data_IF_914860686341
#
_entry.id   IF_914860686341
#
_cell.length_a   1.000
_cell.length_b   1.000
_cell.length_c   1.000
_cell.angle_alpha   90.00
_cell.angle_beta   90.00
_cell.angle_gamma   90.00
#
_symmetry.space_group_name_H-M   'P 1'
#
loop_
_entity.id
_entity.type
_entity.pdbx_description
1 polymer ?
#
# COMPACT_ATOMS: atom_id res chain seq x y z
N UNK A 1 -45.12 -41.33 -10.84
CA UNK A 1 -45.52 -40.07 -11.16
C UNK A 1 -45.15 -40.07 -9.55
N UNK A 2 -45.12 -40.50 -8.50
CA UNK A 2 -44.96 -40.11 -7.50
C UNK A 2 -43.46 -39.66 -6.87
N UNK A 3 -42.57 -40.26 -7.56
CA UNK A 3 -40.94 -39.84 -7.56
C UNK A 3 -40.78 -38.66 -8.18
N UNK A 4 -41.36 -38.34 -9.33
CA UNK A 4 -41.07 -36.80 -9.93
C UNK A 4 -41.70 -35.87 -8.87
N UNK A 5 -42.87 -35.89 -8.35
CA UNK A 5 -43.57 -34.86 -7.20
C UNK A 5 -42.77 -34.86 -6.21
N UNK A 6 -41.82 -35.97 -5.84
CA UNK A 6 -40.99 -35.91 -4.54
C UNK A 6 -39.93 -35.26 -4.58
N UNK A 7 -39.75 -35.55 -5.91
CA UNK A 7 -38.22 -34.28 -6.10
C UNK A 7 -38.58 -32.87 -6.38
N UNK A 8 -39.79 -32.92 -7.15
CA UNK A 8 -39.78 -31.16 -7.40
C UNK A 8 -40.27 -30.77 -5.93
N UNK A 9 -40.69 -31.11 -4.97
CA UNK A 9 -41.13 -30.94 -3.44
C UNK A 9 -39.73 -30.78 -3.04
N UNK A 10 -38.81 -31.70 -3.23
CA UNK A 10 -37.48 -31.24 -2.43
C UNK A 10 -36.53 -30.05 -3.12
N UNK A 11 -36.73 -29.83 -4.48
CA UNK A 11 -35.82 -29.11 -5.56
C UNK A 11 -36.90 -27.65 -4.72
N UNK A 12 -38.25 -27.55 -4.37
CA UNK A 12 -38.84 -26.15 -4.72
C UNK A 12 -38.75 -25.83 -3.14
N UNK A 13 -38.66 -26.75 -1.98
CA UNK A 13 -38.16 -26.84 -0.61
C UNK A 13 -36.49 -26.20 -0.52
N UNK A 14 -35.56 -27.08 -1.05
CA UNK A 14 -34.11 -26.37 -1.56
C UNK A 14 -33.87 -25.10 -2.26
N UNK A 15 -34.72 -25.00 -3.15
CA UNK A 15 -34.78 -23.62 -3.61
C UNK A 15 -35.17 -22.31 -2.90
N UNK A 16 -36.38 -22.52 -2.06
CA UNK A 16 -37.06 -21.52 -1.30
C UNK A 16 -36.07 -21.27 0.39
N UNK A 17 -35.76 -22.51 0.50
CA UNK A 17 -34.45 -22.47 1.57
C UNK A 17 -33.55 -21.87 1.30
N UNK A 18 -32.75 -21.68 -0.21
CA UNK A 18 -31.72 -20.76 0.01
C UNK A 18 -32.43 -19.55 -0.71
N UNK A 19 -33.29 -19.37 -0.97
CA UNK A 19 -33.54 -17.86 -1.34
C UNK A 19 -33.69 -16.93 -0.52
N UNK A 20 -34.47 -18.10 0.96
CA UNK A 20 -34.34 -17.43 2.38
C UNK A 20 -33.24 -17.47 3.17
N UNK A 21 -32.35 -18.07 2.77
CA UNK A 21 -31.07 -17.90 3.86
C UNK A 21 -30.38 -16.16 4.02
N UNK A 22 -30.60 -15.60 4.74
CA UNK A 22 -29.68 -14.37 5.16
C UNK A 22 -28.66 -14.62 5.50
N UNK A 23 -27.64 -13.59 4.46
CA UNK A 23 -26.39 -13.22 4.76
C UNK A 23 -25.93 -13.37 5.98
N UNK A 24 -24.84 -13.90 6.57
CA UNK A 24 -24.31 -13.50 7.87
C UNK A 24 -24.05 -12.28 7.67
N UNK A 25 -24.26 -11.60 9.53
CA UNK A 25 -23.99 -10.15 9.30
C UNK A 25 -22.01 -10.25 9.55
N UNK A 26 -21.52 -8.88 9.24
CA UNK A 26 -20.42 -8.05 9.26
C UNK A 26 -19.92 -8.47 10.12
N UNK A 27 -18.55 -8.58 10.47
CA UNK A 27 -17.73 -8.68 11.73
C UNK A 27 -17.11 -7.86 12.19
N UNK A 28 -17.93 -7.26 13.29
CA UNK A 28 -17.29 -5.94 13.68
C UNK A 28 -18.31 -4.67 13.25
N UNK A 29 -19.38 -5.40 12.36
CA UNK A 29 -20.01 -4.40 11.48
C UNK A 29 -19.70 -3.65 10.36
N UNK A 30 -18.21 -4.20 9.85
CA UNK A 30 -17.09 -3.80 8.98
C UNK A 30 -16.70 -4.74 8.00
N UNK A 31 -16.04 -5.89 8.33
CA UNK A 31 -15.66 -6.93 7.32
C UNK A 31 -17.08 -8.49 6.90
N UNK A 32 -16.95 -7.65 5.79
CA UNK A 32 -18.34 -8.69 5.09
C UNK A 32 -17.51 -10.00 4.93
N UNK A 33 -19.11 -10.78 5.30
CA UNK A 33 -18.39 -12.35 5.01
C UNK A 33 -19.31 -13.08 3.74
N UNK A 34 -19.05 -14.65 3.18
CA UNK A 34 -19.35 -14.91 2.29
C UNK A 34 -20.98 -14.94 2.44
N UNK A 35 -21.89 -15.15 1.46
CA UNK A 35 -23.37 -14.96 1.39
C UNK A 35 -23.20 -15.94 0.74
N UNK A 36 -24.84 -15.79 0.51
CA UNK A 36 -25.14 -17.39 0.02
C UNK A 36 -25.19 -17.29 -1.53
N UNK A 37 -24.69 -16.01 -2.31
CA UNK A 37 -24.78 -16.09 -3.55
C UNK A 37 -23.10 -15.84 -3.71
N UNK A 38 -22.41 -16.12 -2.64
CA UNK A 38 -20.31 -15.93 -3.16
C UNK A 38 -20.31 -16.41 -4.41
N UNK A 39 -20.13 -18.06 -3.88
CA UNK A 39 -19.89 -18.77 -4.99
C UNK A 39 -20.35 -17.84 -6.45
N UNK A 40 -21.16 -18.04 -6.90
CA UNK A 40 -21.67 -17.38 -7.98
C UNK A 40 -20.57 -16.50 -8.17
N UNK A 41 -21.09 -15.01 -7.47
CA UNK A 41 -20.10 -14.08 -8.01
C UNK A 41 -18.98 -14.04 -7.94
N UNK A 42 -18.22 -14.97 -6.92
CA UNK A 42 -16.75 -15.06 -7.26
C UNK A 42 -16.20 -15.74 -8.87
N UNK A 43 -17.19 -16.60 -9.18
CA UNK A 43 -16.97 -17.83 -10.35
C UNK A 43 -17.01 -16.26 -11.95
N UNK A 44 -18.02 -15.46 -11.34
CA UNK A 44 -18.50 -14.22 -12.75
C UNK A 44 -17.29 -13.69 -12.35
N UNK A 45 -16.64 -12.72 -11.52
CA UNK A 45 -15.66 -12.06 -11.37
C UNK A 45 -14.42 -12.88 -12.11
N UNK A 46 -14.11 -13.99 -11.33
CA UNK A 46 -12.50 -14.64 -11.66
C UNK A 46 -12.72 -14.69 -12.87
N UNK A 47 -13.83 -15.24 -13.80
CA UNK A 47 -13.94 -15.44 -15.07
C UNK A 47 -13.46 -13.87 -16.32
N UNK A 48 -14.07 -13.01 -15.38
CA UNK A 48 -14.28 -11.96 -15.97
C UNK A 48 -12.63 -11.28 -16.40
N UNK A 49 -12.33 -11.29 -14.96
CA UNK A 49 -11.07 -10.85 -14.56
C UNK A 49 -9.77 -11.34 -15.66
N UNK A 50 -10.12 -13.10 -15.70
CA UNK A 50 -9.20 -13.90 -16.28
C UNK A 50 -9.14 -13.29 -17.86
N UNK A 51 -10.47 -12.92 -18.41
CA UNK A 51 -10.51 -12.84 -19.40
C UNK A 51 -10.07 -11.70 -20.12
N UNK A 52 -10.32 -10.48 -19.42
CA UNK A 52 -9.85 -9.30 -19.75
C UNK A 52 -8.54 -9.25 -19.49
N UNK A 53 -7.72 -9.96 -18.69
CA UNK A 53 -6.26 -9.97 -18.71
C UNK A 53 -5.64 -10.65 -19.70
N UNK A 54 -6.69 -11.74 -20.51
CA UNK A 54 -6.20 -12.13 -21.78
C UNK A 54 -6.07 -11.07 -22.99
N UNK A 55 -7.48 -10.68 -22.48
CA UNK A 55 -7.37 -10.01 -23.65
C UNK A 55 -6.66 -8.59 -24.09
N UNK A 56 -6.13 -8.05 -22.97
CA UNK A 56 -4.86 -7.05 -22.90
C UNK A 56 -4.05 -7.83 -23.04
N UNK A 57 -3.71 -8.83 -23.02
CA UNK A 57 -2.06 -9.05 -23.39
C UNK A 57 -2.42 -9.50 -24.66
N UNK A 58 -3.76 -9.46 -25.16
CA UNK A 58 -3.62 -9.35 -27.30
C UNK A 58 -3.85 -7.71 -28.03
N UNK A 59 -4.16 -7.01 -26.85
CA UNK A 59 -4.14 -5.76 -27.26
C UNK A 59 -2.61 -4.54 -27.78
N UNK A 60 -2.59 -4.24 -28.49
CA UNK A 60 -1.65 -3.76 -28.29
C UNK A 60 -1.77 -1.78 -28.48
N UNK A 61 -3.23 -1.32 -27.83
CA UNK A 61 -3.41 -0.11 -28.57
C UNK A 61 -3.21 0.91 -26.98
N UNK A 62 -2.66 2.23 -27.83
CA UNK A 62 -3.03 3.32 -26.90
C UNK A 62 -3.85 3.20 -25.79
N UNK A 63 -3.56 3.78 -24.32
CA UNK A 63 -4.31 3.94 -22.89
C UNK A 63 -3.90 4.97 -22.77
N UNK A 64 -6.00 5.36 -22.89
CA UNK A 64 -6.06 6.86 -22.30
C UNK A 64 -6.09 6.71 -20.92
N UNK A 65 -6.15 7.90 -20.09
CA UNK A 65 -5.75 8.01 -18.57
C UNK A 65 -7.21 8.05 -17.96
N UNK A 66 -7.85 8.12 -18.54
CA UNK A 66 -9.11 8.14 -17.94
C UNK A 66 -9.59 6.88 -17.48
N UNK A 67 -9.72 5.63 -18.45
CA UNK A 67 -9.87 3.80 -18.77
C UNK A 67 -8.92 3.24 -17.78
N UNK A 68 -7.74 3.38 -16.56
CA UNK A 68 -7.31 2.54 -15.84
C UNK A 68 -7.78 1.97 -14.60
N UNK A 69 -7.16 0.20 -14.70
CA UNK A 69 -7.41 -0.12 -13.45
C UNK A 69 -8.14 -1.84 -14.64
N UNK A 70 -8.49 -2.16 -13.43
CA UNK A 70 -9.12 -3.51 -14.19
C UNK A 70 -8.49 -4.54 -15.46
N UNK A 71 -7.39 -4.59 -15.33
CA UNK A 71 -6.08 -4.95 -16.65
C UNK A 71 -5.66 -4.18 -17.61
N UNK A 72 -6.39 -2.68 -17.32
CA UNK A 72 -5.76 -1.27 -18.10
C UNK A 72 -5.02 -0.46 -17.81
N UNK A 73 -3.92 -0.57 -18.08
CA UNK A 73 -2.69 0.60 -17.63
C UNK A 73 -3.71 1.99 -17.42
N UNK A 74 -2.29 2.39 -16.72
CA UNK A 74 -2.80 3.75 -16.43
C UNK A 74 -2.21 4.86 -17.32
N UNK A 75 -0.63 4.26 -18.40
CA UNK A 75 -0.16 5.21 -19.00
C UNK A 75 0.64 4.21 -20.01
N UNK A 76 1.07 4.82 -20.92
CA UNK A 76 1.29 4.16 -22.39
C UNK A 76 2.87 3.91 -22.13
N UNK A 77 3.68 4.66 -21.42
CA UNK A 77 5.40 4.42 -21.22
C UNK A 77 5.40 4.10 -19.61
N UNK A 78 6.69 3.75 -19.42
CA UNK A 78 7.12 3.81 -17.67
C UNK A 78 7.40 5.52 -17.63
N UNK A 79 7.88 6.21 -18.79
CA UNK A 79 8.39 7.48 -18.72
C UNK A 79 7.14 8.53 -18.35
N UNK A 80 6.03 7.95 -18.73
CA UNK A 80 4.84 8.60 -18.31
C UNK A 80 4.28 8.42 -17.00
N UNK A 81 4.68 7.56 -16.40
CA UNK A 81 4.38 6.69 -15.56
C UNK A 81 5.26 6.89 -13.96
N UNK A 82 6.56 7.42 -14.46
CA UNK A 82 7.37 7.44 -13.34
C UNK A 82 8.09 9.12 -13.23
N UNK A 83 7.02 9.97 -13.30
CA UNK A 83 7.02 11.48 -13.26
C UNK A 83 5.77 11.65 -12.64
N UNK A 84 5.89 13.24 -12.29
CA UNK A 84 4.83 13.93 -11.49
C UNK A 84 3.72 14.04 -12.48
N UNK A 85 2.27 13.64 -11.88
CA UNK A 85 0.90 13.35 -12.38
C UNK A 85 0.36 14.81 -12.06
N UNK A 86 -0.42 15.29 -13.52
CA UNK A 86 -1.44 16.50 -12.99
C UNK A 86 -2.16 16.24 -12.07
N UNK A 87 -2.07 16.98 -11.03
CA UNK A 87 -3.38 17.03 -9.91
C UNK A 87 -4.62 17.68 -10.56
N UNK A 88 -5.62 16.68 -10.32
CA UNK A 88 -7.19 16.91 -10.84
C UNK A 88 -7.40 18.73 -10.09
N UNK A 89 -9.12 19.11 -10.59
CA UNK A 89 -9.08 19.66 -9.46
C UNK A 89 -9.98 20.16 -8.51
N UNK A 90 -10.07 18.39 -7.76
CA UNK A 90 -10.99 18.22 -6.22
C UNK A 90 -9.86 18.63 -5.48
N UNK A 91 -10.23 19.05 -3.98
CA UNK A 91 -9.60 19.85 -3.30
C UNK A 91 -8.29 18.43 -2.34
N UNK A 92 -8.98 17.01 -2.85
CA UNK A 92 -8.71 15.95 -2.47
C UNK A 92 -7.68 15.39 -3.54
N UNK A 93 -6.67 16.00 -4.58
CA UNK A 93 -6.22 15.51 -5.35
C UNK A 93 -4.90 14.78 -4.60
N UNK A 94 -4.32 13.63 -5.51
CA UNK A 94 -3.12 13.01 -5.06
C UNK A 94 -1.97 12.33 -6.08
N UNK A 95 -0.83 12.93 -5.98
CA UNK A 95 -0.08 12.36 -6.56
C UNK A 95 1.28 11.98 -5.20
N UNK A 96 2.02 10.88 -5.12
CA UNK A 96 2.32 10.37 -4.32
C UNK A 96 3.18 9.59 -4.53
N UNK A 97 4.61 9.83 -3.71
CA UNK A 97 5.61 8.69 -4.11
C UNK A 97 6.09 8.44 -2.45
N UNK A 98 6.37 7.05 -2.35
CA UNK A 98 7.08 6.63 -0.96
C UNK A 98 7.85 5.54 -1.24
N UNK A 99 8.79 5.30 -0.39
CA UNK A 99 9.81 4.99 -0.13
C UNK A 99 10.32 4.15 0.90
N UNK A 100 10.51 3.00 1.54
CA UNK A 100 11.03 2.46 2.67
C UNK A 100 12.09 1.81 2.37
N UNK A 101 12.55 1.34 3.61
CA UNK A 101 14.19 0.75 3.14
C UNK A 101 14.69 0.37 4.72
N UNK A 102 15.45 -1.11 4.29
CA UNK A 102 15.87 -1.37 5.78
C UNK A 102 16.85 -2.51 5.31
N UNK A 103 18.13 -2.48 6.04
CA UNK A 103 19.44 -3.57 6.05
C UNK A 103 19.27 -4.48 7.33
N UNK A 104 19.95 -5.77 7.37
CA UNK A 104 20.25 -6.67 8.02
C UNK A 104 20.97 -6.07 9.13
N UNK A 105 21.68 -5.21 8.84
CA UNK A 105 22.46 -4.17 9.99
C UNK A 105 21.63 -3.37 11.11
N UNK A 106 20.22 -3.24 10.75
CA UNK A 106 19.34 -2.58 11.72
C UNK A 106 19.33 -1.06 11.23
N UNK A 107 19.57 -0.50 9.69
CA UNK A 107 19.61 0.42 9.56
C UNK A 107 18.22 0.69 8.96
N UNK A 108 17.24 1.61 9.30
CA UNK A 108 15.99 1.86 8.44
C UNK A 108 15.98 3.34 7.90
N UNK A 109 15.28 3.28 6.83
CA UNK A 109 14.74 4.53 5.94
C UNK A 109 13.12 4.80 6.02
N UNK A 110 12.25 5.94 5.88
CA UNK A 110 10.98 5.96 5.13
C UNK A 110 10.87 6.72 5.30
N UNK A 111 10.93 7.55 3.81
CA UNK A 111 10.21 8.79 2.68
C UNK A 111 9.16 8.62 2.30
N UNK A 112 8.63 9.44 2.37
CA UNK A 112 7.35 9.73 0.95
C UNK A 112 6.95 11.40 1.09
N UNK A 113 6.32 11.71 0.25
CA UNK A 113 6.14 12.96 -0.10
C UNK A 113 5.04 12.49 -0.99
N UNK A 114 3.61 13.27 -0.87
CA UNK A 114 2.25 13.43 -1.16
C UNK A 114 2.22 14.76 -2.04
N UNK A 115 2.16 14.81 -3.13
CA UNK A 115 1.78 16.35 -4.07
C UNK A 115 0.08 16.59 -3.21
N UNK A 116 -1.07 17.62 -3.18
CA UNK A 116 -1.69 18.07 -3.00
C UNK A 116 -1.49 19.28 -3.78
N UNK A 117 -3.07 19.67 -3.75
CA UNK A 117 -3.33 20.94 -4.07
C UNK A 117 -3.13 22.29 -3.12
N UNK A 118 -3.19 23.38 -3.68
CA UNK A 118 -2.26 24.66 -3.14
C UNK A 118 -0.73 24.56 -3.00
N UNK A 119 0.16 23.79 -3.11
CA UNK A 119 1.09 24.04 -2.96
C UNK A 119 1.21 23.34 -1.63
N UNK A 120 0.36 21.85 -1.02
CA UNK A 120 0.59 21.32 -0.06
C UNK A 120 0.98 19.87 -0.85
N UNK A 121 2.27 19.76 0.64
CA UNK A 121 3.13 18.00 0.18
C UNK A 121 2.79 17.90 1.79
N UNK A 122 2.17 16.27 1.56
CA UNK A 122 2.14 15.36 3.16
C UNK A 122 3.62 14.62 2.86
N UNK A 123 4.39 14.69 4.03
CA UNK A 123 5.68 14.58 3.37
C UNK A 123 6.46 14.59 4.80
N UNK A 124 7.32 13.52 5.12
CA UNK A 124 8.27 13.23 6.33
C UNK A 124 9.42 12.31 5.48
N UNK A 125 10.12 12.08 6.81
CA UNK A 125 11.06 11.24 6.76
C UNK A 125 11.80 10.72 8.32
N UNK A 126 11.87 9.41 7.94
CA UNK A 126 12.35 8.79 9.16
C UNK A 126 13.32 7.93 8.50
N UNK A 127 14.45 8.20 10.10
CA UNK A 127 15.71 7.45 9.81
C UNK A 127 16.41 6.86 11.12
N UNK A 128 16.24 5.28 11.26
CA UNK A 128 16.96 4.78 12.29
C UNK A 128 18.43 4.47 11.82
N UNK A 129 19.07 4.84 13.10
CA UNK A 129 20.36 4.14 12.28
C UNK A 129 21.30 3.47 13.93
N UNK A 130 21.75 2.25 14.08
CA UNK A 130 22.17 2.10 15.50
C UNK A 130 22.94 2.08 16.25
N UNK A 131 23.91 3.40 15.44
CA UNK A 131 24.23 4.47 16.56
C UNK A 131 24.24 5.84 16.86
N UNK A 132 23.03 6.06 15.94
CA UNK A 132 22.19 7.25 16.50
C UNK A 132 20.93 7.21 17.30
N UNK A 133 20.15 6.40 16.96
CA UNK A 133 18.89 6.42 17.13
C UNK A 133 17.85 6.84 15.95
N UNK A 134 16.48 6.61 16.43
CA UNK A 134 15.82 7.10 15.59
C UNK A 134 15.26 8.62 15.66
N UNK A 135 15.78 9.04 14.42
CA UNK A 135 15.69 10.79 13.42
C UNK A 135 14.29 10.84 12.48
N UNK A 136 13.34 11.82 13.09
CA UNK A 136 11.77 12.02 13.06
C UNK A 136 12.37 13.20 11.99
N UNK A 137 11.58 13.77 11.26
CA UNK A 137 10.82 14.70 10.36
C UNK A 137 10.68 15.82 11.18
N UNK A 138 10.64 17.56 11.70
CA UNK A 138 10.53 17.90 12.64
C UNK A 138 8.89 18.42 13.00
N UNK A 139 8.21 17.90 11.89
CA UNK A 139 7.40 18.45 11.91
C UNK A 139 6.07 17.35 12.19
N UNK A 140 6.86 15.98 12.43
CA UNK A 140 6.02 14.99 13.32
C UNK A 140 5.33 15.19 14.85
N UNK A 141 4.07 14.52 14.52
CA UNK A 141 3.61 13.59 13.80
C UNK A 141 2.62 14.22 13.01
N UNK A 142 2.77 15.74 12.71
CA UNK A 142 2.29 16.35 11.51
C UNK A 142 3.10 16.00 10.03
N UNK A 143 2.27 16.01 9.00
CA UNK A 143 2.91 15.64 7.52
C UNK A 143 3.17 16.71 6.45
N UNK A 144 2.67 18.06 7.18
CA UNK A 144 1.96 19.06 6.10
C UNK A 144 3.32 20.01 5.88
N UNK A 145 3.89 19.69 4.58
CA UNK A 145 4.37 21.57 4.46
C UNK A 145 4.31 21.86 3.33
N UNK A 146 5.37 22.68 2.91
CA UNK A 146 4.61 23.69 2.19
C UNK A 146 5.70 24.46 1.32
N UNK A 147 5.56 23.78 -0.42
CA UNK A 147 5.91 23.95 -1.50
C UNK A 147 6.15 25.97 -1.50
N UNK A 148 7.73 26.22 -2.02
CA UNK A 148 7.36 27.85 -3.29
C UNK A 148 6.43 27.34 -4.57
N UNK A 149 6.17 28.58 -4.55
CA UNK A 149 5.65 28.13 -6.18
C UNK A 149 6.10 27.93 -7.09
N UNK A 150 7.44 28.03 -7.25
CA UNK A 150 8.59 27.53 -8.51
C UNK A 150 8.90 26.13 -7.85
N UNK A 151 8.45 25.57 -6.86
CA UNK A 151 8.36 23.90 -6.74
C UNK A 151 7.18 23.52 -7.24
N UNK A 152 6.09 24.00 -6.63
CA UNK A 152 4.28 23.54 -7.19
C UNK A 152 4.56 23.71 -8.92
N UNK A 153 4.83 24.64 -9.61
CA UNK A 153 4.68 24.73 -10.59
C UNK A 153 5.65 23.87 -11.38
N UNK A 154 7.02 23.39 -11.03
CA UNK A 154 7.81 22.29 -11.28
C UNK A 154 6.96 21.13 -10.79
N UNK A 155 6.21 20.86 -10.14
CA UNK A 155 5.46 19.96 -9.70
C UNK A 155 6.28 18.51 -8.86
N UNK A 156 7.49 19.48 -8.25
CA UNK A 156 8.25 18.93 -7.53
C UNK A 156 7.84 17.58 -6.10
N UNK A 157 8.56 16.96 -5.80
CA UNK A 157 8.41 15.76 -4.88
C UNK A 157 8.45 15.87 -3.56
N UNK A 158 8.48 16.84 -2.77
CA UNK A 158 9.07 17.22 -2.04
C UNK A 158 8.74 19.16 -1.74
N UNK A 159 9.47 19.37 -0.47
CA UNK A 159 9.24 20.58 0.46
C UNK A 159 10.27 20.72 2.00
N UNK A 160 10.94 21.65 1.82
CA UNK A 160 10.98 22.43 3.67
C UNK A 160 12.15 21.14 3.64
N UNK A 161 13.30 21.31 2.40
CA UNK A 161 14.54 20.82 2.12
C UNK A 161 14.46 19.28 2.02
N UNK A 162 13.13 18.33 1.71
CA UNK A 162 13.25 17.11 1.74
C UNK A 162 12.75 17.29 0.02
N UNK A 163 13.64 16.47 -0.89
CA UNK A 163 13.38 16.16 -2.24
C UNK A 163 13.42 14.47 -3.01
N UNK A 164 12.45 14.24 -3.90
CA UNK A 164 12.48 12.49 -4.15
C UNK A 164 12.28 13.32 -6.04
N UNK A 165 13.52 12.50 -6.52
CA UNK A 165 13.57 13.31 -7.97
C UNK A 165 13.59 12.09 -9.00
N UNK A 166 12.72 11.87 -10.47
CA UNK A 166 13.31 10.78 -10.82
C UNK A 166 14.01 11.12 -11.75
N UNK A 167 14.87 10.36 -11.78
CA UNK A 167 16.44 10.38 -12.84
C UNK A 167 16.43 9.91 -14.03
N UNK A 168 15.99 8.49 -13.72
CA UNK A 168 15.45 7.71 -14.66
C UNK A 168 14.51 6.38 -14.45
N UNK A 169 13.57 6.74 -15.09
CA UNK A 169 12.23 5.90 -14.94
C UNK A 169 12.14 4.72 -15.08
N UNK A 170 11.49 4.09 -13.59
CA UNK A 170 11.30 2.91 -13.04
C UNK A 170 12.87 2.14 -12.65
N UNK A 171 14.00 2.88 -12.65
CA UNK A 171 15.25 2.46 -12.28
C UNK A 171 15.98 3.38 -11.21
N UNK A 172 15.87 4.96 -11.29
CA UNK A 172 16.90 5.59 -10.67
C UNK A 172 16.36 6.80 -10.26
N UNK A 173 16.15 6.85 -9.04
CA UNK A 173 15.45 8.33 -8.41
C UNK A 173 16.48 8.52 -7.40
N UNK A 174 16.73 10.09 -7.04
CA UNK A 174 17.76 10.41 -6.18
C UNK A 174 16.76 10.89 -5.07
N UNK A 175 17.16 10.45 -3.67
CA UNK A 175 16.46 10.93 -2.39
C UNK A 175 17.34 12.38 -1.99
N UNK A 176 17.06 12.98 -1.66
CA UNK A 176 18.09 14.58 -0.62
C UNK A 176 16.91 14.91 0.16
N UNK A 177 17.69 15.05 1.56
CA UNK A 177 17.03 15.72 2.52
C UNK A 177 18.11 16.69 3.21
N UNK A 178 17.85 18.13 3.84
CA UNK A 178 18.60 18.89 3.68
C UNK A 178 17.97 20.09 5.14
N UNK A 179 18.06 19.31 6.42
CA UNK A 179 17.36 20.44 7.32
C UNK A 179 17.82 19.90 8.63
N UNK A 180 16.64 20.32 9.77
CA UNK A 180 16.72 19.61 11.33
C UNK A 180 16.13 18.39 11.42
N UNK A 181 16.54 17.23 12.25
CA UNK A 181 15.84 16.09 12.61
C UNK A 181 15.79 16.14 14.28
N UNK A 182 14.50 15.38 14.47
CA UNK A 182 14.49 15.46 16.45
C UNK A 182 14.79 14.06 16.55
N UNK A 183 15.25 13.49 17.29
CA UNK A 183 15.79 12.36 18.06
C UNK A 183 13.98 11.63 18.25
N UNK A 184 13.69 10.50 18.00
CA UNK A 184 12.12 10.30 19.23
C UNK A 184 12.51 9.93 20.61
N UNK A 185 13.67 9.61 20.83
CA UNK A 185 13.82 9.20 22.22
C UNK A 185 14.24 10.54 23.31
N UNK A 186 14.27 11.81 22.99
CA UNK A 186 14.47 12.82 22.81
C UNK A 186 14.14 13.87 22.11
N UNK A 187 13.05 13.98 21.76
CA UNK A 187 12.27 15.06 20.86
C UNK A 187 12.80 16.85 21.07
N UNK A 188 12.81 17.38 22.23
CA UNK A 188 13.68 18.55 21.91
C UNK A 188 15.44 18.46 21.76
N UNK A 189 16.20 17.13 21.31
CA UNK A 189 16.87 17.44 20.66
C UNK A 189 16.94 17.30 18.76
N UNK A 190 17.54 18.52 18.25
CA UNK A 190 17.61 18.32 17.31
C UNK A 190 19.14 18.29 16.20
N UNK A 191 18.91 17.61 15.52
CA UNK A 191 20.30 17.39 14.70
C UNK A 191 20.49 17.77 13.19
N UNK A 192 21.48 18.26 12.99
CA UNK A 192 21.92 18.89 11.78
C UNK A 192 21.65 17.44 10.74
N UNK A 193 21.19 17.48 9.62
CA UNK A 193 20.91 16.24 9.05
C UNK A 193 20.96 16.91 7.23
N UNK A 194 21.75 15.86 6.67
CA UNK A 194 21.88 15.83 5.14
C UNK A 194 22.14 14.82 4.69
N UNK A 195 21.19 14.61 3.67
CA UNK A 195 20.71 13.17 3.30
C UNK A 195 21.27 13.03 1.63
N UNK A 196 21.94 12.29 1.04
CA UNK A 196 22.35 12.30 0.37
C UNK A 196 22.13 10.63 -0.25
N UNK A 197 21.38 10.28 -0.98
CA UNK A 197 20.89 9.09 -1.60
C UNK A 197 20.64 8.72 -2.65
N UNK A 198 20.62 7.50 -3.77
CA UNK A 198 20.17 6.98 -4.98
C UNK A 198 19.14 6.11 -4.58
N UNK A 199 17.89 5.67 -4.90
CA UNK A 199 17.23 4.83 -4.43
C UNK A 199 17.86 3.81 -6.62
N UNK A 200 18.04 2.49 -6.85
CA UNK A 200 18.17 1.93 -7.84
C UNK A 200 17.30 0.72 -8.26
N UNK A 201 16.80 0.10 -9.27
CA UNK A 201 16.49 -0.92 -9.17
C UNK A 201 16.36 -1.37 -10.69
N UNK A 202 16.84 -2.65 -10.65
CA UNK A 202 16.75 -3.23 -12.09
C UNK A 202 15.54 -4.68 -12.10
N UNK A 203 14.64 -4.35 -11.17
CA UNK A 203 13.61 -5.22 -10.80
C UNK A 203 12.33 -4.81 -11.70
N UNK A 204 11.70 -6.25 -12.22
CA UNK A 204 10.35 -5.53 -13.07
C UNK A 204 9.60 -4.86 -11.92
N UNK A 205 8.24 -3.67 -12.85
CA UNK A 205 7.87 -2.92 -12.08
C UNK A 205 6.37 -4.31 -11.44
N UNK A 206 5.75 -4.42 -10.40
CA UNK A 206 4.46 -5.05 -10.62
C UNK A 206 3.24 -3.61 -10.06
N UNK A 207 2.47 -3.27 -11.44
CA UNK A 207 1.78 -2.61 -12.02
C UNK A 207 0.15 -3.26 -11.35
N UNK A 208 -0.51 -2.67 -10.25
CA UNK A 208 -1.71 -3.29 -9.66
C UNK A 208 -2.85 -2.94 -10.50
N UNK A 209 -2.68 -2.37 -11.45
CA UNK A 209 -4.48 -2.14 -12.91
C UNK A 209 -3.75 -3.43 -13.62
N UNK A 210 -2.82 -4.04 -13.75
CA UNK A 210 -2.66 -4.81 -14.31
C UNK A 210 -2.62 -6.37 -14.08
N UNK A 211 -1.25 -6.34 -13.21
CA UNK A 211 -0.65 -7.68 -12.87
C UNK A 211 -1.01 -8.61 -11.61
N UNK A 212 -1.75 -7.98 -10.78
CA UNK A 212 -2.67 -8.86 -9.98
C UNK A 212 -3.27 -9.85 -10.31
N UNK A 213 -3.75 -10.68 -9.40
CA UNK A 213 -3.80 -12.25 -9.41
C UNK A 213 -5.46 -11.82 -9.52
N UNK A 214 -6.54 -12.29 -10.36
CA UNK A 214 -7.46 -12.13 -10.26
C UNK A 214 -8.31 -13.17 -9.42
N UNK A 215 -7.71 -13.93 -8.25
CA UNK A 215 -8.25 -14.33 -7.02
C UNK A 215 -8.76 -13.73 -5.74
N UNK A 216 -7.79 -12.60 -5.51
CA UNK A 216 -7.94 -11.79 -4.27
C UNK A 216 -9.24 -10.63 -4.99
N UNK A 217 -9.16 -9.75 -6.02
CA UNK A 217 -10.57 -8.88 -6.27
C UNK A 217 -11.41 -9.72 -6.42
N UNK A 218 -11.71 -10.68 -7.00
CA UNK A 218 -13.15 -11.75 -7.09
C UNK A 218 -13.13 -12.05 -5.65
N UNK A 219 -12.69 -12.75 -4.93
CA UNK A 219 -12.93 -12.51 -3.32
C UNK A 219 -13.50 -11.63 -2.82
N UNK A 220 -13.07 -10.82 -2.71
CA UNK A 220 -13.32 -9.22 -2.23
C UNK A 220 -14.63 -8.74 -2.74
N UNK A 221 -14.63 -8.69 -4.38
CA UNK A 221 -15.88 -8.66 -4.99
C UNK A 221 -17.12 -9.29 -4.62
N UNK A 222 -17.00 -10.76 -4.63
CA UNK A 222 -17.63 -11.52 -3.95
C UNK A 222 -18.72 -11.68 -2.83
N UNK A 223 -17.93 -10.85 -1.88
CA UNK A 223 -18.27 -10.86 -0.44
C UNK A 223 -19.31 -9.55 -0.41
N UNK A 224 -18.97 -8.72 -0.96
CA UNK A 224 -19.98 -6.93 -1.26
C UNK A 224 -21.31 -7.39 -1.44
N UNK A 225 -21.93 -6.68 -1.06
CA UNK A 225 -23.84 -6.61 -1.49
C UNK A 225 -23.29 -5.63 -2.94
N UNK A 226 -24.15 -5.78 -4.09
CA UNK A 226 -23.84 -5.45 -5.54
C UNK A 226 -25.24 -4.63 -5.64
N UNK A 227 -24.79 -3.07 -5.89
CA UNK A 227 -25.61 -2.55 -6.22
C UNK A 227 -25.66 -1.69 -7.41
N UNK A 228 -26.18 -1.22 -8.65
CA UNK A 228 -25.48 0.07 -9.23
C UNK A 228 -24.55 1.11 -8.81
N UNK A 229 -25.01 1.89 -7.63
CA UNK A 229 -24.13 2.74 -6.14
C UNK A 229 -22.72 2.00 -6.09
N UNK A 230 -23.01 0.40 -5.80
CA UNK A 230 -21.83 -0.28 -5.40
C UNK A 230 -20.60 0.05 -6.53
N UNK A 231 -20.95 0.02 -7.63
CA UNK A 231 -20.09 0.17 -9.05
C UNK A 231 -19.37 1.41 -9.45
N UNK A 232 -20.81 1.78 -8.84
CA UNK A 232 -20.39 3.66 -9.83
C UNK A 232 -19.34 3.97 -8.65
N UNK A 233 -19.27 3.93 -7.16
CA UNK A 233 -18.19 4.28 -6.43
C UNK A 233 -17.12 3.50 -6.96
N UNK A 234 -17.08 1.89 -6.99
CA UNK A 234 -15.79 1.63 -7.09
C UNK A 234 -15.33 1.71 -8.44
N UNK A 235 -15.51 2.36 -9.48
CA UNK A 235 -14.91 3.12 -10.05
C UNK A 235 -14.65 4.57 -10.13
N UNK A 236 -15.67 5.44 -9.43
CA UNK A 236 -15.05 6.78 -8.95
C UNK A 236 -14.02 6.55 -8.11
N UNK A 237 -13.51 5.99 -7.18
CA UNK A 237 -12.59 5.20 -5.80
C UNK A 237 -11.61 4.91 -7.02
N UNK A 238 -11.20 4.58 -7.71
CA UNK A 238 -9.89 3.62 -8.95
C UNK A 238 -8.94 5.03 -8.24
N UNK A 239 -7.80 4.49 -7.95
CA UNK A 239 -6.36 5.07 -8.50
C UNK A 239 -5.73 3.90 -9.01
N UNK A 240 -4.49 4.84 -9.73
CA UNK A 240 -3.66 3.64 -10.42
C UNK A 240 -2.43 3.93 -9.29
N UNK A 241 -1.53 3.09 -9.49
CA UNK A 241 -0.49 2.48 -8.28
C UNK A 241 0.14 1.19 -8.64
N UNK A 242 1.39 1.36 -8.25
CA UNK A 242 2.43 0.30 -8.76
C UNK A 242 3.69 0.33 -7.69
N UNK A 243 4.16 -0.70 -7.35
CA UNK A 243 5.04 -0.71 -6.63
C UNK A 243 6.73 -0.88 -7.39
N UNK A 244 8.02 -0.89 -6.70
CA UNK A 244 9.03 -1.69 -7.49
C UNK A 244 9.78 -1.91 -6.06
N UNK A 245 10.33 -2.89 -6.22
CA UNK A 245 11.66 -3.30 -5.07
C UNK A 245 12.83 -2.67 -5.68
N UNK A 246 13.36 -2.29 -4.81
CA UNK A 246 14.94 -2.02 -5.36
C UNK A 246 16.27 -1.29 -3.73
N UNK A 247 17.00 -0.93 -4.35
CA UNK A 247 18.14 -0.45 -3.31
C UNK A 247 18.17 0.84 -3.22
N UNK A 248 18.68 1.54 -1.69
CA UNK A 248 18.86 2.63 -1.64
C UNK A 248 20.88 3.04 -1.07
N UNK A 249 21.38 3.22 -1.74
CA UNK A 249 22.91 3.59 -1.66
C UNK A 249 23.09 5.51 -1.23
N UNK A 250 23.79 5.67 -0.20
CA UNK A 250 24.17 6.63 -0.14
C UNK A 250 24.92 7.34 0.71
N UNK A 251 24.75 8.63 1.80
CA UNK A 251 25.28 8.55 2.95
C UNK A 251 24.23 10.08 3.22
N UNK A 252 24.26 9.57 4.67
CA UNK A 252 23.70 10.79 6.02
C UNK A 252 25.02 11.21 6.47
N UNK A 253 24.60 12.56 6.64
CA UNK A 253 25.61 13.37 7.80
C UNK A 253 24.87 13.61 8.59
N UNK A 254 25.52 13.61 9.96
CA UNK A 254 24.86 14.13 11.10
C UNK A 254 25.69 14.98 11.82
N UNK A 255 25.21 16.25 11.99
CA UNK A 255 25.91 16.96 12.75
C UNK A 255 27.62 17.10 12.13
N UNK A 256 27.80 16.97 10.86
CA UNK A 256 29.07 16.54 10.11
C UNK A 256 29.96 15.15 10.53
N UNK A 257 28.97 14.30 10.62
CA UNK A 257 29.95 12.77 10.82
C UNK A 257 28.76 12.27 9.85
N UNK A 258 29.54 11.64 9.27
CA UNK A 258 29.13 10.90 8.13
C UNK A 258 28.64 9.35 8.33
N UNK A 259 27.69 9.15 7.73
CA UNK A 259 26.83 7.39 7.64
C UNK A 259 26.54 7.09 6.64
N UNK A 260 27.11 5.98 6.07
CA UNK A 260 27.26 5.32 4.60
C UNK A 260 25.47 4.56 4.77
N UNK A 261 24.78 4.67 3.93
CA UNK A 261 23.29 3.70 3.33
C UNK A 261 23.83 2.65 2.36
N UNK A 262 22.90 1.76 2.90
CA UNK A 262 23.07 0.24 1.87
C UNK A 262 21.96 -0.55 2.23
N UNK A 263 21.07 0.16 1.83
CA UNK A 263 19.43 -0.57 2.18
C UNK A 263 18.84 -0.92 1.08
N UNK A 264 17.99 -2.46 1.07
CA UNK A 264 17.27 -2.83 0.75
C UNK A 264 15.55 -2.34 0.67
N UNK A 265 15.12 -1.58 -0.72
CA UNK A 265 14.39 -0.53 -0.63
C UNK A 265 12.80 -1.43 -1.56
N UNK A 266 11.58 -0.71 -0.88
CA UNK A 266 10.52 -0.51 -2.06
C UNK A 266 9.68 0.69 -2.25
N UNK A 267 9.78 1.00 -3.64
CA UNK A 267 9.22 2.27 -3.79
C UNK A 267 7.69 2.15 -4.22
N UNK A 268 6.92 3.11 -3.82
CA UNK A 268 5.40 3.06 -4.36
C UNK A 268 5.48 4.90 -5.21
N UNK A 269 4.43 4.49 -5.96
CA UNK A 269 4.29 5.44 -6.55
C UNK A 269 2.53 5.73 -7.08
N UNK A 270 1.93 6.24 -6.13
CA UNK A 270 0.26 6.47 -6.37
C UNK A 270 -0.41 7.41 -6.82
N UNK A 271 -1.58 7.53 -7.69
CA UNK A 271 -1.99 8.86 -8.18
C UNK A 271 -3.33 8.57 -8.35
N UNK A 272 -4.51 9.56 -8.76
CA UNK A 272 -5.56 9.25 -8.46
C UNK A 272 -6.15 10.60 -8.58
N UNK A 273 -7.84 10.58 -9.24
CA UNK A 273 -8.81 12.17 -9.01
C UNK A 273 -8.54 12.44 -7.68
N UNK A 274 -8.91 11.83 -6.90
CA UNK A 274 -8.96 12.43 -5.17
C UNK A 274 -8.96 11.18 -4.15
N UNK A 275 -8.06 11.18 -2.98
CA UNK A 275 -7.71 9.91 -2.25
C UNK A 275 -8.54 10.76 -0.59
N UNK A 276 -9.74 10.28 -0.25
CA UNK A 276 -10.10 10.44 0.71
C UNK A 276 -10.05 9.59 1.97
N UNK A 277 -9.44 10.09 2.78
CA UNK A 277 -8.64 9.46 4.15
C UNK A 277 -10.14 8.77 4.99
N UNK A 278 -10.68 9.47 5.22
CA UNK A 278 -12.17 9.09 5.73
C UNK A 278 -12.60 7.75 5.16
N UNK A 279 -12.43 7.37 3.71
CA UNK A 279 -13.32 6.23 3.65
C UNK A 279 -12.74 4.88 4.01
N UNK A 280 -11.34 4.71 4.61
CA UNK A 280 -10.69 3.98 5.11
C UNK A 280 -10.89 3.54 5.85
N UNK A 281 -11.20 2.45 6.30
CA UNK A 281 -11.31 1.83 8.05
C UNK A 281 -9.68 1.35 8.56
N UNK A 282 -9.18 0.89 7.82
CA UNK A 282 -8.24 0.52 8.05
C UNK A 282 -7.07 -0.23 7.05
N UNK A 283 -5.99 -0.27 7.22
CA UNK A 283 -4.81 -1.64 6.52
C UNK A 283 -3.86 -1.68 6.99
N UNK A 284 -3.01 -2.70 6.27
CA UNK A 284 -1.90 -3.03 6.83
C UNK A 284 -1.29 -3.96 5.87
N UNK A 285 0.30 -3.32 5.40
CA UNK A 285 0.75 -3.02 4.69
C UNK A 285 2.67 -4.14 5.38
N UNK A 286 2.93 -5.26 4.69
CA UNK A 286 3.86 -5.60 4.91
C UNK A 286 5.17 -5.94 4.05
N UNK A 287 6.57 -4.58 4.15
CA UNK A 287 6.85 -4.83 2.73
C UNK A 287 8.46 -5.37 3.27
N UNK A 288 8.67 -6.66 2.65
CA UNK A 288 10.30 -6.81 3.29
C UNK A 288 11.38 -7.55 2.26
N UNK A 289 12.36 -7.76 2.58
CA UNK A 289 13.45 -8.63 2.25
C UNK A 289 14.55 -9.35 2.99
N UNK A 290 14.57 -10.74 2.26
CA UNK A 290 14.55 -11.86 2.88
C UNK A 290 16.59 -11.74 2.83
N UNK A 291 17.00 -13.40 3.55
CA UNK A 291 18.60 -13.17 3.16
C UNK A 291 18.96 -13.78 1.79
N UNK A 292 18.44 -14.69 1.64
CA UNK A 292 18.20 -15.43 0.50
C UNK A 292 17.67 -14.62 -1.10
N UNK A 293 17.41 -13.20 -0.45
CA UNK A 293 17.41 -12.19 -1.78
C UNK A 293 15.68 -12.10 -2.48
N UNK A 294 14.94 -13.45 -1.48
CA UNK A 294 13.69 -12.69 -1.87
C UNK A 294 12.81 -11.65 -1.05
N UNK A 295 12.08 -10.62 -2.38
CA UNK A 295 11.77 -9.78 -1.26
C UNK A 295 10.06 -9.89 -1.87
N UNK A 296 9.22 -8.98 -1.21
CA UNK A 296 7.70 -9.05 -1.06
C UNK A 296 6.93 -8.10 -0.40
N UNK A 297 5.81 -7.91 -0.86
CA UNK A 297 4.88 -6.88 -0.13
C UNK A 297 3.43 -8.11 -0.46
N UNK A 298 2.89 -7.77 1.08
CA UNK A 298 1.91 -8.58 1.40
C UNK A 298 0.69 -7.88 2.43
N UNK A 299 -0.08 -7.18 1.72
CA UNK A 299 -1.06 -6.33 1.98
C UNK A 299 -2.87 -6.68 2.40
N UNK A 300 -3.45 -5.73 3.13
CA UNK A 300 -4.56 -5.96 3.49
C UNK A 300 -5.11 -4.85 3.74
N UNK A 301 -6.11 -4.43 3.17
CA UNK A 301 -6.90 -2.71 3.05
C UNK A 301 -8.58 -2.88 3.23
N UNK A 302 -9.29 -2.50 4.16
CA UNK A 302 -10.36 -2.01 4.65
C UNK A 302 -10.70 -0.56 4.32
N UNK A 303 -11.54 -0.59 3.12
CA UNK A 303 -12.34 0.56 2.57
C UNK A 303 -13.70 0.42 2.34
N UNK A 304 -14.51 0.22 3.51
CA UNK A 304 -15.54 -0.63 3.36
C UNK A 304 -16.43 0.14 2.47
N UNK A 305 -16.44 1.20 2.11
CA UNK A 305 -17.12 1.61 0.57
C UNK A 305 -16.95 1.10 -0.66
N UNK A 306 -15.88 0.47 -0.50
CA UNK A 306 -15.73 -0.29 -1.96
C UNK A 306 -15.38 -1.38 -1.64
N UNK A 307 -14.77 -1.47 -0.95
CA UNK A 307 -13.83 -3.34 -0.03
C UNK A 307 -14.14 -3.31 1.54
N UNK A 308 -14.64 -4.30 2.02
CA UNK A 308 -14.91 -4.01 3.42
C UNK A 308 -12.78 -4.94 4.12
N UNK A 309 -12.61 -5.87 2.56
CA UNK A 309 -11.39 -6.58 2.45
C UNK A 309 -10.75 -6.96 1.56
N UNK A 310 -10.10 -6.26 1.09
CA UNK A 310 -9.13 -6.53 -0.16
C UNK A 310 -7.70 -7.23 0.19
N UNK A 311 -7.07 -8.08 -0.36
CA UNK A 311 -5.90 -8.68 -0.42
C UNK A 311 -4.86 -8.37 -1.44
N UNK A 312 -3.84 -7.79 -1.44
CA UNK A 312 -3.11 -7.12 -2.37
C UNK A 312 -1.44 -7.72 -2.39
N UNK A 313 -0.97 -7.66 -3.55
CA UNK A 313 0.76 -7.51 -2.58
C UNK A 313 1.22 -8.65 -4.12
N UNK A 314 2.71 -8.93 -3.93
CA UNK A 314 3.31 -9.97 -4.83
C UNK A 314 4.95 -10.39 -3.98
N UNK A 315 5.81 -11.36 -5.17
CA UNK A 315 7.15 -11.92 -4.38
C UNK A 315 7.89 -12.07 -5.74
N UNK A 316 8.98 -11.14 -5.47
CA UNK A 316 10.36 -11.08 -6.03
C UNK A 316 10.67 -12.64 -5.43
N UNK A 317 11.14 -13.96 -6.79
CA UNK A 317 12.23 -14.68 -6.44
C UNK A 317 13.18 -14.26 -6.61
N UNK A 318 14.29 -14.51 -5.86
CA UNK A 318 15.72 -14.56 -5.39
C UNK A 318 16.11 -14.50 -7.14
N UNK A 319 15.52 -14.43 -8.08
CA UNK A 319 15.96 -14.63 -9.93
C UNK A 319 15.83 -13.51 -10.17
N UNK A 320 14.63 -12.49 -9.43
CA UNK A 320 13.73 -11.07 -9.98
C UNK A 320 12.96 -11.42 -10.54
N UNK A 321 12.27 -12.63 -10.99
CA UNK A 321 10.80 -12.88 -11.11
C UNK A 321 9.72 -12.50 -10.10
N UNK A 322 9.02 -11.37 -10.63
CA UNK A 322 7.82 -11.43 -9.51
C UNK A 322 6.51 -12.26 -10.22
N UNK A 323 5.83 -12.25 -8.84
CA UNK A 323 4.57 -13.67 -8.74
C UNK A 323 3.61 -12.80 -7.93
N UNK A 324 2.47 -12.69 -8.37
CA UNK A 324 1.26 -12.11 -7.36
C UNK A 324 0.84 -12.64 -6.38
N UNK A 325 0.56 -12.29 -5.21
CA UNK A 325 0.03 -12.24 -3.97
C UNK A 325 -1.25 -13.02 -4.52
N UNK A 326 -1.93 -14.74 -4.99
CA UNK A 326 -2.95 -14.91 -4.91
C UNK A 326 -4.10 -15.21 -3.57
N UNK A 327 -3.53 -15.14 -2.14
CA UNK A 327 -4.23 -15.37 -1.15
C UNK A 327 -3.57 -14.92 0.17
N UNK A 328 -3.77 -13.51 1.39
CA UNK A 328 -3.34 -13.64 2.28
C UNK A 328 -4.47 -14.19 3.57
N UNK A 329 -4.06 -14.78 4.50
CA UNK A 329 -4.66 -15.07 5.66
C UNK A 329 -4.75 -14.33 6.71
N UNK A 330 -4.08 -13.67 6.79
CA UNK A 330 -3.94 -12.35 7.78
C UNK A 330 -6.03 -11.76 7.95
N UNK A 331 -5.85 -11.51 9.18
CA UNK A 331 -7.59 -10.89 9.49
C UNK A 331 -7.46 -9.52 10.19
N UNK A 332 -8.07 -8.37 9.37
CA UNK A 332 -7.52 -7.08 10.01
C UNK A 332 -8.34 -7.07 11.54
N UNK A 333 -9.64 -7.85 11.45
CA UNK A 333 -10.49 -7.77 12.77
C UNK A 333 -9.44 -8.95 13.84
N UNK A 334 -8.96 -9.46 13.47
CA UNK A 334 -7.89 -9.85 14.58
C UNK A 334 -7.10 -9.83 15.31
N UNK A 335 -6.46 -8.60 14.51
CA UNK A 335 -5.03 -7.68 14.89
C UNK A 335 -5.39 -6.30 14.95
N UNK A 336 -5.20 -6.04 15.84
CA UNK A 336 -4.88 -4.63 16.02
C UNK A 336 -6.60 -4.10 15.88
N UNK A 337 -7.54 -4.37 16.31
CA UNK A 337 -8.82 -3.40 15.53
C UNK A 337 -8.83 -2.51 16.38
N UNK A 338 -8.34 -2.80 18.02
CA UNK A 338 -8.58 -1.39 18.77
C UNK A 338 -7.89 -0.51 18.61
N UNK A 339 -6.94 -0.48 17.59
CA UNK A 339 -6.15 0.85 17.10
C UNK A 339 -4.88 0.31 17.23
N UNK A 340 -4.73 -0.67 18.22
CA UNK A 340 -2.67 -1.18 18.55
C UNK A 340 -2.37 -2.79 17.92
N UNK A 341 -1.53 -2.49 16.91
CA UNK A 341 -1.36 -3.47 16.19
C UNK A 341 -0.24 -4.08 16.91
N UNK A 342 -0.08 -5.18 17.14
CA UNK A 342 0.55 -6.39 17.43
C UNK A 342 1.73 -6.10 17.07
N UNK A 343 2.77 -6.33 18.37
CA UNK A 343 4.49 -6.86 18.26
C UNK A 343 4.89 -7.75 17.63
N UNK A 344 4.40 -8.65 18.04
CA UNK A 344 4.89 -10.12 17.37
C UNK A 344 3.58 -11.43 17.28
N UNK A 345 3.43 -11.10 15.62
CA UNK A 345 2.41 -12.13 15.15
C UNK A 345 2.60 -12.98 13.98
N UNK A 346 2.10 -13.94 13.35
CA UNK A 346 2.17 -14.20 12.06
C UNK A 346 1.06 -14.77 11.49
N UNK A 347 1.63 -14.87 9.85
CA UNK A 347 0.44 -14.89 8.97
C UNK A 347 0.81 -15.37 7.71
N UNK A 348 0.17 -16.28 6.94
CA UNK A 348 0.63 -16.64 5.84
C UNK A 348 -0.07 -15.96 4.68
N UNK A 349 0.89 -15.61 3.40
CA UNK A 349 0.51 -15.45 1.79
C UNK A 349 0.30 -17.09 0.69
N UNK A 350 0.30 -16.54 -0.30
CA UNK A 350 0.28 -17.84 -1.30
C UNK A 350 0.64 -17.15 -2.69
N UNK A 351 1.67 -16.95 -3.37
CA UNK A 351 2.28 -16.92 -4.01
C UNK A 351 2.84 -17.53 -5.23
N UNK A 352 2.38 -18.22 -6.56
CA UNK A 352 2.64 -19.00 -7.23
C UNK A 352 2.31 -20.55 -6.62
N UNK A 353 3.02 -21.49 -6.74
CA UNK A 353 2.89 -22.68 -6.08
C UNK A 353 3.38 -22.87 -4.52
N UNK A 354 3.61 -21.70 -3.97
CA UNK A 354 3.96 -21.86 -2.72
C UNK A 354 3.56 -20.97 -1.63
N UNK A 355 2.74 -21.22 -0.51
CA UNK A 355 2.68 -20.93 0.74
C UNK A 355 4.00 -20.24 1.66
N UNK A 356 4.17 -19.05 1.50
CA UNK A 356 4.84 -18.12 2.56
C UNK A 356 4.24 -17.59 4.35
N UNK A 357 4.80 -18.52 4.82
CA UNK A 357 4.48 -18.61 6.49
C UNK A 357 5.65 -17.28 7.15
N UNK A 358 4.86 -15.96 7.24
CA UNK A 358 5.73 -14.58 7.59
C UNK A 358 5.23 -14.54 9.05
N UNK A 359 6.43 -14.29 9.98
CA UNK A 359 6.82 -14.09 11.20
C UNK A 359 7.25 -12.50 11.41
N UNK A 360 6.31 -11.57 12.30
CA UNK A 360 6.47 -10.14 12.26
C UNK A 360 7.06 -9.81 13.50
N UNK A 361 8.66 -9.25 13.86
CA UNK A 361 8.68 -8.74 15.22
C UNK A 361 8.85 -7.39 14.60
N UNK A 362 8.09 -6.66 15.67
CA UNK A 362 8.14 -5.02 15.89
C UNK A 362 9.51 -4.78 16.39
N UNK A 363 10.56 -3.63 16.10
CA UNK A 363 11.37 -3.07 16.71
C UNK A 363 11.04 -1.59 17.07
N UNK A 364 10.72 -0.85 16.14
CA UNK A 364 10.17 0.80 16.44
C UNK A 364 8.69 1.06 16.02
N UNK A 365 7.86 1.88 16.81
CA UNK A 365 6.31 2.20 16.14
C UNK A 365 6.10 3.52 15.82
N UNK A 366 7.21 4.58 15.04
CA UNK A 366 6.54 5.89 15.04
C UNK A 366 5.47 6.08 14.79
N UNK A 367 4.66 7.40 15.12
CA UNK A 367 3.35 7.38 14.54
C UNK A 367 3.00 8.77 13.67
N UNK A 368 2.46 9.04 12.39
CA UNK A 368 2.09 10.00 12.13
C UNK A 368 1.09 9.97 11.23
N UNK A 369 0.74 11.36 11.15
CA UNK A 369 -1.15 11.54 10.93
C UNK A 369 -1.07 12.53 9.36
N UNK A 370 -2.01 11.69 8.38
CA UNK A 370 -2.28 12.41 6.95
C UNK A 370 -3.60 13.20 6.97
N UNK A 371 -3.47 14.55 6.11
CA UNK A 371 -4.61 15.22 5.60
C UNK A 371 -4.72 16.17 6.78
N UNK A 372 -5.02 17.64 6.60
CA UNK A 372 -5.75 18.66 7.43
C UNK A 372 -6.23 18.39 8.76
N UNK A 373 -7.49 17.58 8.79
CA UNK A 373 -7.56 17.32 10.18
C UNK A 373 -7.22 16.07 10.65
N UNK A 374 -5.85 15.25 10.42
CA UNK A 374 -5.53 14.21 11.05
C UNK A 374 -6.38 12.64 10.31
N UNK A 375 -7.34 12.85 9.31
CA UNK A 375 -7.91 11.91 9.24
C UNK A 375 -7.14 10.05 9.20
N UNK A 376 -6.04 10.37 8.90
CA UNK A 376 -5.50 8.97 8.57
C UNK A 376 -4.50 8.70 10.06
N UNK A 377 -4.10 8.06 10.86
CA UNK A 377 -3.33 7.65 11.63
C UNK A 377 -2.30 6.59 10.93
N UNK A 378 -1.19 6.77 10.92
CA UNK A 378 -0.40 5.46 10.55
C UNK A 378 0.74 5.07 11.58
N UNK A 379 0.93 3.66 11.73
CA UNK A 379 1.70 3.37 12.76
C UNK A 379 2.43 2.71 11.29
N UNK A 380 4.05 3.50 11.78
CA UNK A 380 5.02 3.21 10.56
C UNK A 380 5.99 2.43 11.14
N UNK A 381 6.02 0.63 10.79
CA UNK A 381 7.07 -0.27 11.81
C UNK A 381 7.94 -0.75 11.48
N UNK A 382 8.83 -0.47 11.78
CA UNK A 382 10.47 -1.04 11.78
C UNK A 382 10.34 -2.48 11.97
N UNK A 383 10.60 -3.56 11.35
CA UNK A 383 10.71 -4.68 11.48
C UNK A 383 11.62 -6.15 11.09
N UNK A 384 11.48 -6.96 12.18
CA UNK A 384 12.42 -8.03 11.54
C UNK A 384 11.32 -8.79 11.14
N UNK A 385 11.53 -10.05 10.00
CA UNK A 385 11.03 -11.03 9.00
C UNK A 385 11.72 -12.28 9.38
N UNK A 386 10.50 -13.25 9.74
CA UNK A 386 11.22 -14.49 9.47
C UNK A 386 10.14 -15.42 8.70
N UNK A 387 10.69 -15.73 7.00
CA UNK A 387 9.55 -16.27 6.49
C UNK A 387 9.97 -17.59 6.16
N UNK A 388 9.20 -18.79 6.30
CA UNK A 388 9.41 -19.91 6.15
C UNK A 388 10.85 -20.50 6.60
N UNK A 389 11.25 -19.76 7.76
CA UNK A 389 12.59 -20.12 8.60
C UNK A 389 13.70 -19.11 7.81
N UNK A 390 13.53 -18.48 7.12
CA UNK A 390 14.50 -17.27 6.72
C UNK A 390 14.45 -15.77 6.89
N UNK A 391 15.25 -15.28 7.34
CA UNK A 391 15.69 -13.99 8.24
C UNK A 391 15.29 -13.16 7.10
N UNK A 392 14.61 -12.08 7.75
CA UNK A 392 14.48 -10.91 7.24
C UNK A 392 14.37 -9.75 7.66
N UNK A 393 14.35 -8.31 6.80
CA UNK A 393 14.01 -7.14 7.41
C UNK A 393 12.93 -5.97 6.52
N UNK A 394 12.63 -5.14 7.00
CA UNK A 394 11.64 -4.16 6.51
C UNK A 394 10.45 -3.54 6.86
N UNK A 395 9.46 -2.76 6.83
CA UNK A 395 8.23 -2.14 6.87
C UNK A 395 7.23 -2.97 7.28
N UNK A 396 6.74 -2.64 8.47
CA UNK A 396 5.19 -3.07 8.57
C UNK A 396 4.23 -1.71 8.65
N UNK A 397 3.65 -1.42 7.49
CA UNK A 397 2.94 0.17 7.99
C UNK A 397 1.58 -0.13 8.00
N UNK A 398 0.57 0.54 9.11
CA UNK A 398 -0.30 0.06 10.01
C UNK A 398 -1.37 1.45 10.14
N UNK A 399 -2.71 1.35 9.39
CA UNK A 399 -3.50 2.56 8.88
C UNK A 399 -5.17 2.28 9.43
N UNK A 400 -5.07 3.46 10.20
CA UNK A 400 -6.45 3.23 11.09
C UNK A 400 -7.03 4.86 10.82
N UNK A 401 -8.16 4.71 10.63
CA UNK A 401 -9.08 6.58 10.16
C UNK A 401 -9.13 6.64 11.65
N UNK A 402 -8.71 7.73 12.05
CA UNK A 402 -8.61 8.56 13.18
C UNK A 402 -10.50 9.28 12.94
N UNK A 403 -10.85 9.13 13.67
CA UNK A 403 -12.16 9.81 13.57
C UNK A 403 -12.21 11.39 14.64
N UNK A 404 -11.00 11.16 15.49
CA UNK A 404 -10.87 12.09 16.95
C UNK A 404 -10.90 13.72 16.79
N UNK A 405 -10.00 13.31 14.90
CA UNK A 405 -9.90 14.74 14.49
C UNK A 405 -8.16 15.34 15.05
N UNK A 406 -7.77 16.81 14.45
CA UNK A 406 -6.27 16.60 14.61
C UNK A 406 -6.36 17.57 16.34
N UNK A 407 -5.57 17.06 17.30
CA UNK A 407 -5.50 17.44 18.57
C UNK A 407 -4.88 19.02 18.27
N UNK A 408 -5.82 20.20 18.99
CA UNK A 408 -5.29 21.45 19.03
C UNK A 408 -4.03 21.61 20.30
N UNK A 409 -3.11 21.59 19.87
CA UNK A 409 -1.70 21.79 21.32
C UNK A 409 -2.12 23.47 21.40
#
# INVERSE_FOLDING_TARGET
>A
MSYFYLVLAVLSITVARFLNMRDPPPIMGVYTRPGKWYFLKFLIFFSMLHFRKFLNKMRSEKVEANQSGYGVKSRSSPDQMDCSQPLSSDEKAIDAVYFNAASKDGQYMVVATARRPKGVINGFLYLQLPQVGLLMSPKLPDTTLQQTKEEEEAGVFGAEGLKLEPIEPMKRWKLTYNGKMRLSEAPEKELSVVLNAEWKSNLPVFDFDTDMDPSPVARALAKETWSREFFQILKEAHQSHYEQHGDIEGVVTIDGVKYPLNLNSMRDHSYGHKREWKNFHRYALHMGTLEDGTRFCASIVSCPINFSQIELGYLYKPNGHVVPLQRCDLQLYQHGEDGTPPLDYAFNFWAGDKKYCVQVKVLHTPEFYIADEWEARVVERMVTFRVNGIAGWGIAEWEYRNTMGKVQH
#
